data_IF_996038786253
#
_entry.id   IF_996038786253
#
_cell.length_a   1.000
_cell.length_b   1.000
_cell.length_c   1.000
_cell.angle_alpha   90.00
_cell.angle_beta   90.00
_cell.angle_gamma   90.00
#
_symmetry.space_group_name_H-M   'P 1'
#
loop_
_entity.id
_entity.type
_entity.pdbx_description
1 polymer ?
#
# COMPACT_ATOMS: atom_id res chain seq x y z
N UNK A 1 11.94 38.12 -21.82
CA UNK A 1 12.40 37.31 -20.73
C UNK A 1 11.46 37.18 -19.49
N UNK A 2 10.73 36.19 -19.13
CA UNK A 2 10.02 36.24 -18.08
C UNK A 2 10.37 34.76 -17.01
N UNK A 3 11.14 35.40 -16.19
CA UNK A 3 11.83 34.00 -15.25
C UNK A 3 10.51 34.37 -14.18
N UNK A 4 9.99 32.95 -14.60
CA UNK A 4 9.39 32.23 -13.74
C UNK A 4 10.35 31.73 -12.55
N UNK A 5 9.99 32.62 -11.45
CA UNK A 5 10.80 32.43 -10.13
C UNK A 5 9.40 31.17 -9.51
N UNK A 6 10.17 29.79 -9.60
CA UNK A 6 9.29 28.89 -9.23
C UNK A 6 9.72 29.02 -7.49
N UNK A 7 9.10 29.77 -6.98
CA UNK A 7 8.73 29.57 -5.47
C UNK A 7 8.46 28.24 -4.75
N UNK A 8 9.55 27.64 -4.67
CA UNK A 8 9.37 26.44 -3.85
C UNK A 8 9.21 27.22 -2.05
N UNK A 9 7.58 27.01 -2.34
CA UNK A 9 6.76 27.08 -0.61
C UNK A 9 7.84 25.95 0.41
N UNK A 10 9.41 25.53 0.60
CA UNK A 10 10.02 24.84 1.55
C UNK A 10 8.87 25.46 2.39
N UNK A 11 7.68 24.32 2.47
CA UNK A 11 6.86 24.51 4.33
C UNK A 11 8.45 24.56 5.33
N UNK A 12 8.78 25.02 6.20
CA UNK A 12 9.96 25.22 7.04
C UNK A 12 8.65 24.19 7.93
N UNK A 13 8.87 23.09 8.27
CA UNK A 13 8.09 21.96 8.95
C UNK A 13 9.33 22.18 10.09
N UNK A 14 8.70 22.68 10.96
CA UNK A 14 9.28 23.47 12.38
C UNK A 14 8.98 21.82 13.64
N UNK A 15 10.03 21.13 13.97
CA UNK A 15 9.90 19.95 14.55
C UNK A 15 9.22 20.39 16.00
N UNK A 16 8.72 21.36 16.52
CA UNK A 16 8.20 21.19 17.65
C UNK A 16 6.98 22.05 17.21
N UNK A 17 6.36 22.60 16.45
CA UNK A 17 5.29 22.27 16.01
C UNK A 17 4.42 21.07 15.23
N UNK A 18 5.27 20.05 14.71
CA UNK A 18 4.81 18.43 14.12
C UNK A 18 4.52 17.63 15.66
N UNK A 19 5.20 18.17 16.72
CA UNK A 19 5.00 17.26 18.20
C UNK A 19 3.80 17.99 18.46
N UNK A 20 3.26 18.97 18.69
CA UNK A 20 2.71 19.49 19.43
C UNK A 20 1.22 18.80 20.18
N UNK A 21 0.58 19.47 21.31
CA UNK A 21 0.03 18.48 22.03
C UNK A 21 -1.13 18.29 21.00
N UNK A 22 -1.56 19.28 20.74
CA UNK A 22 -3.12 19.23 19.43
C UNK A 22 -2.77 18.31 19.01
N UNK A 23 -1.57 18.30 17.96
CA UNK A 23 -1.15 17.10 16.76
C UNK A 23 -1.24 15.91 17.58
N UNK A 24 -0.54 15.65 18.74
CA UNK A 24 -0.70 14.39 19.49
C UNK A 24 -2.12 13.59 19.47
N UNK A 25 -3.09 14.75 19.88
CA UNK A 25 -4.36 14.46 20.15
C UNK A 25 -5.21 14.20 18.83
N UNK A 26 -5.00 14.95 18.16
CA UNK A 26 -5.51 14.85 16.83
C UNK A 26 -4.83 13.78 16.00
N UNK A 27 -3.75 13.06 16.12
CA UNK A 27 -3.32 12.11 15.74
C UNK A 27 -3.84 10.34 16.59
N UNK A 28 -4.34 10.55 17.48
CA UNK A 28 -4.67 9.16 18.39
C UNK A 28 -5.99 9.90 17.86
N UNK A 29 -6.81 10.46 17.84
CA UNK A 29 -8.47 10.61 17.43
C UNK A 29 -8.51 9.95 16.18
N UNK A 30 -7.55 10.08 15.09
CA UNK A 30 -7.50 9.29 13.84
C UNK A 30 -7.04 7.95 14.12
N UNK A 31 -6.28 7.44 14.89
CA UNK A 31 -5.82 6.11 15.30
C UNK A 31 -7.05 5.22 15.92
N UNK A 32 -7.71 5.97 17.02
CA UNK A 32 -8.69 5.23 17.48
C UNK A 32 -9.81 5.10 16.36
N UNK A 33 -10.08 5.67 15.66
CA UNK A 33 -11.21 5.08 15.06
C UNK A 33 -11.43 3.96 14.01
N UNK A 34 -12.16 3.13 14.86
CA UNK A 34 -12.76 1.82 14.35
C UNK A 34 -12.12 0.78 15.69
N UNK A 35 -11.53 1.22 16.26
CA UNK A 35 -10.29 0.03 17.35
C UNK A 35 -11.03 0.69 18.73
N UNK A 36 -12.28 1.34 19.03
CA UNK A 36 -12.42 1.43 20.34
C UNK A 36 -12.49 -0.13 21.41
N UNK A 37 -13.18 -0.74 20.78
CA UNK A 37 -13.39 -2.15 21.44
C UNK A 37 -11.89 -2.71 21.67
N UNK A 38 -11.07 -2.74 21.05
CA UNK A 38 -9.40 -3.25 21.62
C UNK A 38 -9.16 -2.87 22.81
N UNK A 39 -8.58 -3.99 23.83
CA UNK A 39 -8.18 -3.66 25.22
C UNK A 39 -7.16 -2.57 25.36
N UNK A 40 -6.21 -3.06 24.31
CA UNK A 40 -5.04 -2.50 24.32
C UNK A 40 -5.11 -0.50 23.90
N UNK A 41 -5.87 -0.53 23.51
CA UNK A 41 -7.04 0.84 22.87
C UNK A 41 -7.13 1.28 24.28
N UNK A 42 -8.44 0.94 24.84
CA UNK A 42 -9.28 0.99 26.16
C UNK A 42 -8.33 1.37 27.00
N UNK A 43 -7.25 0.50 27.92
CA UNK A 43 -6.55 0.77 28.18
C UNK A 43 -5.88 2.09 28.08
N UNK A 44 -5.34 2.56 27.28
CA UNK A 44 -4.42 3.48 27.14
C UNK A 44 -5.35 4.87 26.95
N UNK A 45 -6.45 4.71 26.65
CA UNK A 45 -7.99 5.33 26.89
C UNK A 45 -8.14 6.26 28.02
N UNK A 46 -8.01 5.31 29.09
CA UNK A 46 -8.64 5.42 30.52
C UNK A 46 -7.26 6.67 31.32
N UNK A 47 -6.07 6.15 30.61
CA UNK A 47 -5.19 8.16 31.37
C UNK A 47 -4.67 8.56 29.90
N UNK A 48 -5.55 8.69 29.01
CA UNK A 48 -5.45 9.52 27.35
C UNK A 48 -4.22 10.47 27.83
N UNK A 49 -4.97 11.77 28.99
CA UNK A 49 -4.05 12.93 28.86
C UNK A 49 -2.44 12.67 29.29
N UNK A 50 -2.91 11.88 30.85
CA UNK A 50 -1.26 11.77 31.19
C UNK A 50 -0.37 11.16 30.16
N UNK A 51 -0.49 10.08 29.91
CA UNK A 51 -0.17 8.80 28.49
C UNK A 51 0.36 9.94 27.44
N UNK A 52 -0.75 10.80 26.60
CA UNK A 52 -0.27 11.99 25.82
C UNK A 52 0.89 13.30 26.47
N UNK A 53 0.77 13.72 27.42
CA UNK A 53 1.34 14.22 27.60
C UNK A 53 3.04 13.95 28.08
N UNK A 54 2.98 12.65 28.68
CA UNK A 54 3.81 11.76 28.80
C UNK A 54 5.19 11.76 27.24
N UNK A 55 4.15 11.06 26.43
CA UNK A 55 4.81 11.07 24.79
C UNK A 55 5.40 12.69 24.28
N UNK A 56 3.97 13.62 24.68
CA UNK A 56 4.48 14.92 24.00
C UNK A 56 6.35 15.08 24.82
N UNK A 57 6.42 15.09 26.13
CA UNK A 57 7.55 15.46 26.65
C UNK A 57 8.96 14.61 26.57
N UNK A 58 8.66 13.27 25.93
CA UNK A 58 9.63 12.39 25.41
C UNK A 58 9.91 12.85 24.06
N UNK A 59 9.18 13.19 23.15
CA UNK A 59 9.49 13.75 22.10
C UNK A 59 10.34 15.38 21.65
N UNK A 60 9.73 16.11 22.75
CA UNK A 60 10.54 17.37 23.17
C UNK A 60 12.06 17.23 23.63
N UNK A 61 12.18 16.31 24.51
CA UNK A 61 13.33 16.39 25.06
C UNK A 61 13.83 14.80 24.39
N UNK A 62 13.86 14.64 23.49
CA UNK A 62 14.38 13.76 22.52
C UNK A 62 14.47 12.34 23.35
N UNK A 63 13.90 12.41 24.44
CA UNK A 63 14.22 10.61 24.92
C UNK A 63 13.35 9.77 24.40
N UNK A 64 12.48 10.17 23.65
CA UNK A 64 11.59 9.03 22.51
C UNK A 64 12.54 7.82 22.50
N UNK A 65 12.08 6.69 22.44
CA UNK A 65 12.45 5.31 21.94
C UNK A 65 10.88 4.52 21.18
N UNK A 66 10.98 4.07 19.89
CA UNK A 66 10.32 3.36 19.71
C UNK A 66 10.20 1.73 20.84
N UNK A 67 9.21 1.20 21.16
CA UNK A 67 8.73 0.31 21.85
C UNK A 67 9.07 -1.00 21.23
N UNK A 68 8.97 -1.93 22.14
CA UNK A 68 8.60 -3.35 21.45
C UNK A 68 7.83 -3.56 20.27
N UNK A 69 7.73 -4.73 19.67
CA UNK A 69 6.80 -4.90 18.69
C UNK A 69 6.08 -6.29 19.19
N UNK A 70 4.67 -6.63 18.96
CA UNK A 70 3.44 -7.42 19.38
C UNK A 70 3.37 -8.20 17.95
N UNK A 71 4.51 -9.49 17.82
CA UNK A 71 4.23 -10.29 16.44
C UNK A 71 3.38 -11.36 16.29
N UNK A 72 2.49 -11.65 15.02
CA UNK A 72 1.87 -12.38 15.09
C UNK A 72 1.40 -13.00 13.49
N UNK A 73 0.97 -13.99 12.89
CA UNK A 73 0.82 -14.39 11.78
C UNK A 73 -0.63 -14.31 11.37
N UNK A 74 -1.10 -13.81 10.28
CA UNK A 74 -1.85 -13.84 10.00
C UNK A 74 -2.42 -14.46 8.88
N UNK A 75 -3.35 -15.79 7.90
CA UNK A 75 -3.06 -16.31 7.44
C UNK A 75 -4.01 -16.11 5.82
N UNK A 76 -4.38 -14.72 5.97
CA UNK A 76 -5.62 -14.59 4.90
C UNK A 76 -5.15 -13.60 3.81
N UNK A 77 -4.96 -13.96 2.59
CA UNK A 77 -4.98 -15.23 1.71
C UNK A 77 -3.26 -16.06 1.49
N UNK A 78 -2.39 -15.04 2.36
CA UNK A 78 -1.18 -15.86 2.37
C UNK A 78 -1.02 -15.26 3.55
N UNK A 79 0.07 -16.34 4.24
CA UNK A 79 0.49 -16.32 5.62
C UNK A 79 1.62 -14.70 5.90
N UNK A 80 1.48 -13.96 6.18
CA UNK A 80 1.76 -12.73 6.79
C UNK A 80 2.38 -12.50 8.18
N UNK A 81 3.59 -12.56 8.49
CA UNK A 81 4.13 -12.05 9.91
C UNK A 81 3.89 -10.52 9.91
N UNK A 82 2.95 -10.29 10.85
CA UNK A 82 2.55 -8.77 11.52
C UNK A 82 3.40 -8.52 12.76
N UNK A 83 3.39 -7.30 12.74
CA UNK A 83 4.63 -6.34 14.03
C UNK A 83 3.90 -5.52 14.38
N UNK A 84 3.02 -5.72 15.40
CA UNK A 84 2.01 -4.53 16.12
C UNK A 84 2.75 -3.67 16.70
N UNK A 85 2.97 -2.17 16.84
CA UNK A 85 3.73 -1.40 17.54
C UNK A 85 2.48 -1.07 19.25
N UNK A 86 3.27 -0.63 19.73
CA UNK A 86 2.41 -0.33 21.40
C UNK A 86 1.51 0.96 21.03
N UNK A 87 0.48 1.40 21.84
CA UNK A 87 -0.53 2.28 21.53
C UNK A 87 0.21 3.71 21.13
N UNK A 88 1.04 4.11 22.28
CA UNK A 88 2.19 5.05 21.73
C UNK A 88 2.61 5.69 20.95
N UNK A 89 3.77 4.20 20.57
CA UNK A 89 3.87 4.45 19.31
C UNK A 89 3.05 4.71 17.72
N UNK A 90 1.50 3.69 17.96
CA UNK A 90 1.01 4.08 16.90
C UNK A 90 0.43 5.42 16.82
N UNK A 91 0.52 6.05 17.62
CA UNK A 91 0.19 8.04 17.36
C UNK A 91 1.55 8.47 16.98
N UNK A 92 2.62 8.19 17.46
CA UNK A 92 3.82 8.69 16.81
C UNK A 92 3.99 8.38 15.04
N UNK A 93 2.82 7.23 14.52
CA UNK A 93 2.86 6.98 13.41
C UNK A 93 1.74 7.41 12.73
N UNK A 94 0.88 7.69 13.24
CA UNK A 94 -0.54 8.54 12.60
C UNK A 94 0.33 9.74 12.21
N UNK A 95 0.92 10.42 13.61
CA UNK A 95 1.61 12.14 13.22
C UNK A 95 2.12 11.95 11.96
N UNK A 96 3.24 11.49 12.27
CA UNK A 96 4.04 11.28 11.01
C UNK A 96 3.69 10.37 9.69
N UNK A 97 3.03 9.83 9.65
CA UNK A 97 2.01 9.61 8.17
C UNK A 97 1.48 10.92 7.40
N UNK A 98 1.00 11.72 8.55
CA UNK A 98 0.14 13.00 8.32
C UNK A 98 0.93 13.56 7.30
N UNK A 99 1.89 14.18 8.63
CA UNK A 99 3.16 14.56 7.90
C UNK A 99 3.46 14.46 6.34
N UNK A 100 4.05 12.84 6.60
CA UNK A 100 4.56 12.53 5.59
C UNK A 100 4.02 12.60 3.93
N UNK A 101 2.64 12.04 4.05
CA UNK A 101 2.04 12.23 3.74
C UNK A 101 1.39 13.44 2.52
N UNK A 102 0.99 14.80 3.58
CA UNK A 102 1.11 15.92 2.58
C UNK A 102 2.29 16.07 2.08
N UNK A 103 3.52 15.76 2.21
CA UNK A 103 4.60 16.19 1.98
C UNK A 103 5.08 15.52 0.80
N UNK A 104 5.01 14.02 0.47
CA UNK A 104 5.04 13.39 -0.64
C UNK A 104 3.80 13.08 -1.72
N UNK A 105 2.96 12.93 -0.92
CA UNK A 105 1.80 12.46 -1.94
C UNK A 105 1.46 13.19 -3.17
N UNK A 106 1.95 14.45 -3.67
CA UNK A 106 2.10 15.14 -5.00
C UNK A 106 3.10 15.37 -5.65
N UNK A 107 3.69 14.52 -4.80
CA UNK A 107 4.88 14.02 -6.25
C UNK A 107 4.90 12.52 -6.30
N UNK A 108 3.91 12.22 -6.23
CA UNK A 108 3.43 10.59 -6.82
C UNK A 108 2.89 10.60 -7.89
N UNK A 109 3.88 9.45 -8.50
CA UNK A 109 2.91 9.31 -9.93
C UNK A 109 1.43 9.22 -9.86
N UNK A 110 0.86 9.61 -10.53
CA UNK A 110 -0.91 9.35 -10.46
C UNK A 110 -1.43 7.98 -10.87
N UNK A 111 -0.71 7.02 -11.05
CA UNK A 111 -1.01 5.29 -11.59
C UNK A 111 -0.41 4.71 -10.09
N UNK A 112 0.11 5.15 -9.19
CA UNK A 112 0.23 4.43 -8.09
C UNK A 112 -0.99 4.55 -7.01
N UNK A 113 -1.38 3.12 -6.86
CA UNK A 113 -3.10 2.99 -6.12
C UNK A 113 -2.74 2.67 -4.99
N UNK A 114 -1.98 1.95 -4.21
CA UNK A 114 -1.85 1.69 -2.99
C UNK A 114 -1.71 2.37 -1.72
N UNK A 115 -2.40 2.18 -0.48
CA UNK A 115 -1.97 3.24 0.56
C UNK A 115 -1.99 4.49 0.36
N UNK A 116 -3.03 5.32 -0.72
CA UNK A 116 -3.23 6.36 -0.96
C UNK A 116 -4.98 6.86 -0.79
N UNK A 117 -4.83 8.14 -0.60
CA UNK A 117 -6.44 9.12 -0.41
C UNK A 117 -7.02 8.75 -1.76
N UNK A 118 -8.33 8.60 -1.85
CA UNK A 118 -8.89 8.50 -3.33
C UNK A 118 -8.07 7.67 -4.39
N UNK A 119 -7.18 6.70 -3.62
CA UNK A 119 -7.19 5.70 -5.06
C UNK A 119 -7.28 4.31 -4.13
N UNK A 120 -6.82 3.16 -4.11
CA UNK A 120 -7.11 1.31 -3.51
C UNK A 120 -7.34 0.60 -5.01
N UNK A 121 -7.78 -0.80 -4.74
CA UNK A 121 -7.71 -1.77 -5.42
C UNK A 121 -8.85 -1.62 -6.92
N UNK A 122 -10.12 -1.52 -6.58
CA UNK A 122 -10.94 -1.20 -7.39
C UNK A 122 -10.71 0.18 -8.35
N UNK A 123 -10.41 1.53 -8.10
CA UNK A 123 -9.78 2.25 -8.90
C UNK A 123 -8.21 1.64 -9.94
N UNK A 124 -7.69 0.84 -9.26
CA UNK A 124 -6.30 0.02 -9.75
C UNK A 124 -6.91 -0.54 -10.91
N UNK A 125 -7.71 -1.36 -10.75
CA UNK A 125 -8.43 -2.47 -11.98
C UNK A 125 -9.15 -1.78 -12.48
N UNK A 126 -10.12 -0.75 -12.84
CA UNK A 126 -10.56 -0.05 -13.67
C UNK A 126 -9.58 0.97 -14.57
N UNK A 127 -8.67 1.23 -13.67
CA UNK A 127 -7.25 1.90 -14.43
C UNK A 127 -6.82 1.21 -15.56
N UNK A 128 -6.21 -0.26 -14.89
CA UNK A 128 -6.32 -1.24 -15.24
C UNK A 128 -6.86 -1.62 -17.33
N UNK A 129 -8.28 -1.50 -16.90
CA UNK A 129 -9.11 -1.90 -18.05
C UNK A 129 -9.37 -0.74 -19.14
N UNK A 130 -9.08 0.50 -18.44
CA UNK A 130 -9.00 1.86 -18.85
C UNK A 130 -7.98 2.23 -19.99
N UNK A 131 -6.81 1.49 -19.29
CA UNK A 131 -5.10 1.39 -20.33
C UNK A 131 -5.41 0.10 -21.46
N UNK A 132 -6.36 -0.73 -20.98
CA UNK A 132 -6.21 -1.62 -21.82
C UNK A 132 -6.96 -1.66 -23.38
N UNK A 133 -7.79 -0.96 -22.85
CA UNK A 133 -8.86 -0.17 -23.97
C UNK A 133 -8.00 0.86 -25.01
N UNK A 134 -7.24 1.84 -24.17
CA UNK A 134 -6.52 2.93 -24.98
C UNK A 134 -5.40 1.93 -25.70
N UNK A 135 -4.67 1.08 -25.06
CA UNK A 135 -3.80 0.22 -25.98
C UNK A 135 -4.40 -0.72 -26.90
N UNK A 136 -5.25 -1.28 -26.80
CA UNK A 136 -5.54 -2.12 -27.72
C UNK A 136 -6.70 -1.31 -28.96
N UNK A 137 -6.67 -0.01 -29.10
CA UNK A 137 -7.82 1.03 -29.83
C UNK A 137 -9.15 0.41 -29.76
N UNK A 138 -9.76 0.34 -28.35
CA UNK A 138 -11.38 -0.10 -28.17
C UNK A 138 -11.44 -1.77 -28.37
N UNK A 139 -10.55 -2.38 -28.30
CA UNK A 139 -10.18 -4.01 -28.39
C UNK A 139 -9.98 -4.79 -29.74
N UNK A 140 -9.52 -3.67 -30.60
CA UNK A 140 -9.54 -4.18 -31.87
C UNK A 140 -8.24 -4.60 -32.35
N UNK A 141 -7.39 -3.49 -31.58
CA UNK A 141 -5.50 -4.24 -31.51
C UNK A 141 -5.16 -5.29 -30.79
N UNK A 142 -3.68 -5.58 -30.71
CA UNK A 142 -3.43 -6.41 -29.63
C UNK A 142 -2.86 -5.69 -28.38
N UNK A 143 -3.05 -6.17 -27.23
CA UNK A 143 -2.63 -5.56 -25.85
C UNK A 143 -2.02 -6.54 -25.17
N UNK A 144 -0.71 -6.11 -25.07
CA UNK A 144 -0.16 -7.28 -23.84
C UNK A 144 0.42 -6.41 -22.53
N UNK A 145 0.46 -7.22 -21.38
CA UNK A 145 0.75 -6.35 -20.23
C UNK A 145 2.00 -7.12 -19.69
N UNK A 146 2.95 -6.87 -19.65
CA UNK A 146 3.97 -7.44 -18.59
C UNK A 146 3.93 -6.75 -17.05
N UNK A 147 3.53 -7.79 -16.37
CA UNK A 147 3.13 -7.62 -14.95
C UNK A 147 4.63 -8.45 -14.24
N UNK A 148 5.09 -7.36 -12.98
CA UNK A 148 6.34 -7.36 -11.97
C UNK A 148 5.88 -7.46 -11.10
N UNK A 149 6.58 -8.32 -9.88
CA UNK A 149 6.36 -8.46 -8.29
C UNK A 149 8.15 -7.86 -7.78
N UNK A 150 7.93 -7.08 -6.86
CA UNK A 150 9.21 -7.66 -5.86
C UNK A 150 9.27 -7.91 -5.06
N UNK A 151 10.82 -9.05 -4.81
CA UNK A 151 10.33 -10.10 -4.20
C UNK A 151 10.74 -9.57 -2.35
N UNK A 152 10.33 -10.43 -1.73
CA UNK A 152 10.36 -9.74 -0.46
C UNK A 152 10.20 -8.19 -0.50
N UNK A 153 9.28 -7.43 -0.73
CA UNK A 153 10.01 -6.05 -0.57
C UNK A 153 10.03 -5.49 0.65
N UNK A 154 8.83 -5.51 1.53
CA UNK A 154 9.14 -5.00 3.02
C UNK A 154 10.10 -5.34 4.09
N UNK A 155 10.99 -6.47 3.84
CA UNK A 155 11.83 -7.30 4.10
C UNK A 155 13.28 -6.44 3.41
N UNK A 156 12.84 -6.15 2.42
CA UNK A 156 14.36 -5.88 1.13
C UNK A 156 14.75 -4.21 1.43
N UNK A 157 13.84 -3.23 1.85
CA UNK A 157 13.94 -2.07 2.15
C UNK A 157 14.89 -2.11 3.02
N UNK A 158 16.09 -1.07 2.20
CA UNK A 158 17.03 -0.56 2.92
C UNK A 158 17.07 0.66 4.02
N UNK A 159 17.51 0.91 4.57
CA UNK A 159 17.64 2.10 5.90
C UNK A 159 17.88 3.28 5.35
N UNK A 160 19.51 2.97 5.16
CA UNK A 160 20.09 4.33 4.33
C UNK A 160 19.67 5.00 3.31
N UNK A 161 18.97 4.40 2.67
CA UNK A 161 18.31 4.65 0.79
C UNK A 161 17.21 5.04 1.44
N UNK A 162 16.18 4.60 2.17
CA UNK A 162 15.13 5.49 3.00
C UNK A 162 15.54 6.86 3.20
N UNK A 163 16.23 6.53 4.10
CA UNK A 163 17.16 8.14 5.23
C UNK A 163 17.09 9.10 3.92
N UNK A 164 18.23 8.87 3.25
CA UNK A 164 18.29 9.68 1.38
C UNK A 164 17.45 10.29 1.26
N UNK A 165 16.09 9.31 0.95
CA UNK A 165 14.99 9.52 0.13
C UNK A 165 14.18 10.64 0.84
N UNK A 166 13.72 10.53 2.30
CA UNK A 166 13.57 11.64 3.07
C UNK A 166 14.22 12.97 3.06
N UNK A 167 15.84 13.51 3.19
CA UNK A 167 16.22 14.13 3.59
C UNK A 167 15.98 14.71 2.04
N UNK A 168 15.81 14.31 0.84
CA UNK A 168 15.39 15.19 0.00
C UNK A 168 14.48 16.20 -0.57
N UNK A 169 13.30 15.81 0.99
CA UNK A 169 12.08 16.94 1.03
C UNK A 169 12.37 17.56 2.54
N UNK A 170 12.94 16.80 3.29
CA UNK A 170 12.67 17.08 5.20
C UNK A 170 13.99 17.40 5.22
N UNK A 171 14.10 18.73 5.83
CA UNK A 171 15.24 19.90 5.73
C UNK A 171 15.66 19.52 7.65
N UNK A 172 14.87 19.65 8.40
CA UNK A 172 14.77 20.01 9.89
C UNK A 172 15.32 17.88 10.23
N UNK A 173 16.63 18.51 10.94
CA UNK A 173 17.40 17.58 11.66
C UNK A 173 16.66 16.73 12.59
N UNK A 174 15.49 17.58 13.27
CA UNK A 174 14.77 16.49 14.55
C UNK A 174 13.44 15.82 14.15
N UNK A 175 12.93 16.03 12.77
CA UNK A 175 12.45 15.62 12.25
C UNK A 175 12.92 14.34 11.84
N UNK A 176 14.07 14.34 11.22
CA UNK A 176 15.11 13.17 10.78
C UNK A 176 15.56 12.19 11.83
N UNK A 177 15.53 12.60 12.54
CA UNK A 177 15.69 11.66 13.73
C UNK A 177 14.46 11.12 14.49
N UNK A 178 13.62 11.74 14.47
CA UNK A 178 12.15 11.32 14.94
C UNK A 178 11.74 9.74 13.53
N UNK A 179 12.01 10.17 12.72
CA UNK A 179 12.23 9.31 11.46
C UNK A 179 12.82 8.06 11.59
N UNK A 180 14.13 8.35 12.01
CA UNK A 180 15.29 7.18 11.99
C UNK A 180 15.14 6.49 13.41
N UNK A 181 14.72 6.95 14.24
CA UNK A 181 13.65 6.20 15.72
C UNK A 181 12.77 5.25 15.13
N UNK A 182 12.11 5.20 14.67
CA UNK A 182 10.68 4.81 13.89
C UNK A 182 11.43 3.32 12.59
N UNK A 183 12.52 3.86 11.88
CA UNK A 183 13.00 3.00 10.84
C UNK A 183 13.79 2.45 11.75
N UNK A 184 15.06 2.62 12.36
CA UNK A 184 15.68 2.05 13.05
C UNK A 184 15.30 0.86 14.25
N UNK A 185 14.36 1.14 14.16
CA UNK A 185 13.13 0.37 15.49
C UNK A 185 13.21 -1.68 15.20
N UNK A 186 12.92 -1.28 13.54
CA UNK A 186 12.88 -2.83 12.87
C UNK A 186 13.60 -3.07 12.53
N UNK A 187 14.91 -4.09 12.41
CA UNK A 187 15.65 -4.90 11.50
C UNK A 187 15.96 -6.30 11.37
N UNK A 188 15.31 -6.82 10.41
CA UNK A 188 15.31 -8.43 9.77
C UNK A 188 17.06 -8.88 9.45
N UNK A 189 17.70 -8.03 9.18
CA UNK A 189 18.94 -8.05 8.10
C UNK A 189 19.77 -6.82 8.15
N UNK A 190 20.47 -6.60 8.43
CA UNK A 190 21.23 -5.56 8.43
C UNK A 190 20.97 -4.61 8.17
N UNK A 191 20.63 -3.71 8.92
CA UNK A 191 19.67 -2.09 8.46
C UNK A 191 18.95 -2.51 7.70
N UNK A 192 18.25 -3.47 7.44
CA UNK A 192 17.13 -3.73 6.15
C UNK A 192 15.73 -3.87 6.81
N UNK A 193 14.68 -3.52 6.11
CA UNK A 193 13.13 -4.17 6.49
C UNK A 193 12.65 -3.00 6.75
N UNK A 194 11.16 -3.25 6.97
CA UNK A 194 10.23 -2.17 7.45
C UNK A 194 9.00 -3.37 8.39
N UNK A 195 8.18 -2.78 9.50
CA UNK A 195 7.14 -3.97 9.79
C UNK A 195 6.06 -3.54 9.25
N UNK A 196 5.57 -5.25 8.58
CA UNK A 196 3.92 -5.02 7.93
C UNK A 196 3.32 -5.06 9.46
N UNK A 197 2.40 -3.97 8.90
CA UNK A 197 1.24 -3.97 10.42
C UNK A 197 1.25 -2.45 10.49
N UNK A 198 1.99 -1.65 10.59
CA UNK A 198 2.19 -0.26 10.55
C UNK A 198 1.97 0.91 9.77
N UNK A 199 1.30 1.93 10.59
CA UNK A 199 0.69 3.26 9.09
C UNK A 199 1.66 3.68 8.33
N UNK A 200 3.02 4.13 9.13
CA UNK A 200 4.57 4.79 8.43
C UNK A 200 4.77 3.39 7.43
N UNK A 201 4.93 2.60 7.64
CA UNK A 201 5.48 1.28 6.73
C UNK A 201 5.13 1.73 5.21
N UNK A 202 3.25 2.06 5.46
CA UNK A 202 2.54 2.18 3.99
C UNK A 202 3.25 3.56 3.27
N UNK A 203 3.50 4.57 3.67
CA UNK A 203 4.34 5.59 3.19
C UNK A 203 5.44 5.81 3.14
N UNK A 204 6.48 5.00 4.08
CA UNK A 204 7.59 4.49 3.97
C UNK A 204 7.79 3.64 2.39
N UNK A 205 6.61 2.75 2.08
CA UNK A 205 6.93 1.97 0.62
C UNK A 205 6.27 2.96 -0.37
N UNK A 206 5.75 3.83 -0.19
CA UNK A 206 5.19 4.55 -1.64
C UNK A 206 6.47 5.28 -1.73
N UNK A 207 7.23 6.28 -0.82
CA UNK A 207 8.46 6.93 -1.18
C UNK A 207 9.41 6.25 -1.42
N UNK A 208 9.86 5.03 -1.22
CA UNK A 208 10.78 4.10 -1.24
C UNK A 208 10.68 4.16 -3.18
N UNK A 209 9.36 3.15 -3.71
CA UNK A 209 9.19 2.74 -4.67
C UNK A 209 8.73 4.05 -6.21
N UNK A 210 8.45 5.77 -5.39
CA UNK A 210 8.16 6.64 -6.10
C UNK A 210 10.11 6.59 -7.24
N UNK A 211 10.68 6.53 -6.22
CA UNK A 211 12.23 6.29 -7.43
C UNK A 211 12.08 5.66 -8.62
N UNK A 212 11.65 4.53 -8.40
CA UNK A 212 11.35 3.45 -9.31
C UNK A 212 10.03 3.70 -10.23
N UNK A 213 8.69 4.35 -10.17
CA UNK A 213 7.85 5.51 -10.69
C UNK A 213 8.63 6.48 -11.56
N UNK A 214 9.38 6.91 -10.66
CA UNK A 214 10.03 8.01 -11.32
C UNK A 214 10.93 8.12 -12.56
N UNK A 215 11.52 6.94 -12.49
CA UNK A 215 12.83 6.27 -13.88
C UNK A 215 11.53 5.32 -14.78
N UNK A 216 10.56 4.96 -14.21
CA UNK A 216 9.91 4.32 -15.11
C UNK A 216 9.01 5.52 -16.27
N UNK A 217 8.66 6.29 -15.77
CA UNK A 217 7.85 7.72 -16.09
C UNK A 217 8.35 8.75 -17.06
N UNK A 218 9.95 9.03 -16.71
CA UNK A 218 10.35 9.91 -17.15
C UNK A 218 11.98 9.34 -17.88
N UNK A 219 12.70 8.14 -17.37
CA UNK A 219 13.77 7.75 -18.53
C UNK A 219 13.15 6.91 -19.32
N UNK A 220 12.26 5.84 -18.49
CA UNK A 220 12.04 5.00 -20.30
C UNK A 220 10.92 5.40 -20.93
N UNK A 221 9.96 6.21 -20.02
CA UNK A 221 9.23 6.72 -20.63
C UNK A 221 7.70 6.40 -20.99
N UNK A 222 7.70 5.34 -20.23
CA UNK A 222 6.29 4.46 -20.49
C UNK A 222 5.35 4.97 -19.88
N UNK A 223 4.18 4.84 -20.65
CA UNK A 223 2.97 5.63 -20.94
C UNK A 223 1.93 5.09 -19.92
N UNK A 224 2.02 3.51 -20.80
CA UNK A 224 1.07 3.04 -19.35
C UNK A 224 1.47 2.32 -18.93
N UNK A 225 1.67 2.64 -17.41
CA UNK A 225 2.07 2.08 -16.17
C UNK A 225 1.40 2.16 -15.42
N UNK A 226 0.86 1.59 -14.54
CA UNK A 226 0.69 1.02 -13.31
C UNK A 226 1.20 0.59 -11.60
N UNK A 227 1.05 1.19 -10.70
CA UNK A 227 1.54 0.12 -9.44
C UNK A 227 0.57 0.14 -8.45
N UNK A 228 0.72 -0.99 -8.14
CA UNK A 228 -0.09 -1.23 -6.33
C UNK A 228 0.67 -1.90 -5.45
N UNK A 229 1.29 -1.06 -4.66
CA UNK A 229 2.46 -1.76 -3.58
C UNK A 229 3.55 -2.17 -4.54
N UNK A 230 4.16 -3.19 -4.18
CA UNK A 230 4.81 -4.02 -5.15
C UNK A 230 4.65 -4.66 -6.17
N UNK A 231 3.47 -4.44 -6.33
CA UNK A 231 2.47 -5.29 -7.89
C UNK A 231 2.71 -4.12 -8.64
N UNK A 232 3.32 -3.94 -9.90
CA UNK A 232 3.32 -3.05 -11.06
C UNK A 232 3.25 -3.69 -12.71
N UNK A 233 2.52 -3.11 -13.31
CA UNK A 233 2.10 -3.46 -14.56
C UNK A 233 2.66 -2.31 -15.81
N UNK A 234 3.04 -3.22 -17.20
CA UNK A 234 3.22 -2.26 -18.19
C UNK A 234 2.56 -2.76 -19.33
N UNK A 235 1.90 -2.06 -19.95
CA UNK A 235 0.96 -2.46 -21.25
C UNK A 235 1.30 -1.74 -22.45
N UNK A 236 1.49 -2.78 -23.32
CA UNK A 236 1.59 -2.42 -24.87
C UNK A 236 1.07 -3.11 -25.88
N UNK A 237 1.11 -3.09 -27.01
CA UNK A 237 0.33 -3.55 -28.01
C UNK A 237 1.47 -4.64 -28.49
N UNK A 238 2.73 -4.50 -28.36
CA UNK A 238 3.61 -5.32 -28.97
C UNK A 238 4.21 -6.23 -27.62
N UNK A 239 4.61 -7.43 -27.79
CA UNK A 239 5.00 -8.34 -26.39
C UNK A 239 6.43 -7.86 -26.37
N UNK A 240 7.25 -7.85 -27.30
CA UNK A 240 9.04 -7.49 -27.73
C UNK A 240 9.08 -5.85 -27.09
N UNK A 241 8.33 -5.12 -27.64
CA UNK A 241 8.58 -4.13 -26.71
C UNK A 241 8.51 -4.08 -25.24
N UNK A 242 7.97 -4.96 -24.40
CA UNK A 242 7.72 -5.04 -22.95
C UNK A 242 8.78 -5.59 -22.62
N UNK A 243 9.43 -7.05 -23.33
CA UNK A 243 10.22 -7.98 -22.78
C UNK A 243 11.90 -7.06 -22.52
N UNK A 244 11.99 -5.80 -23.66
CA UNK A 244 13.18 -4.78 -24.04
C UNK A 244 13.91 -4.68 -21.76
N UNK A 245 12.59 -3.83 -21.44
CA UNK A 245 12.66 -3.04 -19.82
C UNK A 245 13.08 -3.96 -19.03
N UNK A 246 12.73 -5.59 -19.10
CA UNK A 246 13.23 -6.07 -18.20
C UNK A 246 14.59 -5.89 -17.47
N UNK A 247 15.74 -5.72 -18.24
CA UNK A 247 16.57 -5.93 -17.97
C UNK A 247 17.41 -4.39 -17.16
N UNK A 248 17.00 -3.59 -18.13
CA UNK A 248 16.65 -2.07 -17.63
C UNK A 248 16.05 -1.52 -16.10
N UNK A 249 14.56 -2.11 -15.64
CA UNK A 249 14.03 -2.63 -14.91
C UNK A 249 15.26 -3.55 -13.22
N UNK A 250 15.51 -4.27 -13.78
CA UNK A 250 16.13 -4.90 -12.67
C UNK A 250 17.66 -4.62 -12.76
N UNK A 251 17.99 -3.87 -13.41
CA UNK A 251 19.41 -3.26 -13.22
C UNK A 251 19.17 -1.80 -12.38
N UNK A 252 18.21 -1.21 -12.48
CA UNK A 252 18.01 0.19 -11.64
C UNK A 252 17.53 -0.51 -10.50
N UNK A 253 16.53 -1.23 -10.22
CA UNK A 253 16.03 -2.01 -8.56
C UNK A 253 17.15 -2.54 -7.87
N UNK A 254 18.29 -3.02 -8.33
CA UNK A 254 19.41 -3.40 -7.94
C UNK A 254 20.59 -2.67 -7.38
N UNK A 255 20.93 -1.68 -8.58
CA UNK A 255 21.76 -0.38 -8.06
C UNK A 255 21.07 1.11 -7.33
N UNK A 256 20.41 1.48 -7.23
CA UNK A 256 19.36 2.61 -7.00
C UNK A 256 18.63 2.36 -5.71
N UNK A 257 18.09 0.67 -5.68
CA UNK A 257 17.56 0.57 -4.57
C UNK A 257 16.98 -0.46 -3.92
N UNK A 258 18.37 -1.60 -4.05
CA UNK A 258 18.90 -2.58 -3.63
C UNK A 258 16.99 -3.85 -3.39
N UNK A 259 17.04 -3.51 -4.79
CA UNK A 259 15.97 -4.19 -4.68
C UNK A 259 15.65 -5.43 -5.92
N UNK A 260 15.34 -6.44 -5.80
CA UNK A 260 15.04 -7.63 -6.53
C UNK A 260 13.70 -7.73 -7.07
N UNK A 261 13.70 -7.92 -8.40
CA UNK A 261 12.51 -8.58 -9.25
C UNK A 261 12.20 -10.31 -8.53
N UNK A 262 10.85 -10.48 -8.29
CA UNK A 262 10.81 -11.75 -8.36
C UNK A 262 10.71 -12.73 -9.28
N UNK A 263 11.98 -13.54 -9.39
CA UNK A 263 11.69 -14.35 -10.69
C UNK A 263 10.84 -15.64 -11.27
N UNK A 264 10.01 -15.53 -10.47
CA UNK A 264 8.66 -16.57 -11.06
C UNK A 264 7.57 -15.74 -10.49
N UNK A 265 7.65 -14.09 -10.69
CA UNK A 265 6.48 -13.25 -11.20
C UNK A 265 6.64 -12.26 -11.93
N UNK A 266 7.51 -12.59 -12.97
CA UNK A 266 7.55 -11.78 -13.95
C UNK A 266 7.15 -12.65 -15.63
N UNK A 267 5.96 -11.82 -15.65
CA UNK A 267 4.79 -12.77 -16.40
C UNK A 267 4.10 -11.67 -17.50
N UNK A 268 4.59 -12.13 -18.55
CA UNK A 268 4.11 -11.76 -19.82
C UNK A 268 2.47 -11.91 -20.29
N UNK A 269 1.48 -11.37 -20.73
CA UNK A 269 0.39 -11.85 -20.72
C UNK A 269 -0.73 -10.93 -22.08
N UNK A 270 -1.34 -11.80 -23.15
CA UNK A 270 -2.05 -11.14 -23.94
C UNK A 270 -3.55 -10.75 -23.11
N UNK A 271 -4.20 -9.64 -23.46
CA UNK A 271 -5.05 -9.35 -22.81
C UNK A 271 -6.21 -10.28 -23.15
N UNK A 272 -6.55 -11.15 -24.28
CA UNK A 272 -7.24 -11.90 -24.73
C UNK A 272 -7.78 -13.24 -23.22
N UNK A 273 -6.09 -13.17 -22.99
CA UNK A 273 -5.88 -14.48 -21.79
C UNK A 273 -6.60 -13.94 -20.38
N UNK A 274 -6.61 -12.83 -20.08
CA UNK A 274 -7.13 -12.02 -19.35
C UNK A 274 -5.73 -11.69 -18.18
N UNK A 275 -5.65 -10.35 -17.84
CA UNK A 275 -4.73 -10.00 -17.03
C UNK A 275 -5.25 -9.80 -15.69
N UNK A 276 -4.78 -10.90 -14.99
CA UNK A 276 -4.65 -11.25 -13.39
C UNK A 276 -3.84 -10.31 -12.81
N UNK A 277 -5.21 -9.04 -12.08
CA UNK A 277 -4.51 -7.93 -11.21
C UNK A 277 -6.04 -7.28 -9.68
N UNK A 278 -4.69 -7.53 -8.67
CA UNK A 278 -5.48 -7.38 -7.76
C UNK A 278 -6.85 -7.89 -7.15
N UNK A 279 -7.15 -9.42 -8.08
CA UNK A 279 -7.82 -10.30 -7.11
C UNK A 279 -9.03 -10.42 -8.49
N UNK A 280 -8.99 -9.45 -9.18
CA UNK A 280 -9.98 -9.47 -10.45
C UNK A 280 -8.78 -9.97 -11.56
N UNK A 281 -9.67 -10.63 -12.83
CA UNK A 281 -8.97 -10.85 -14.42
C UNK A 281 -9.58 -9.73 -15.23
N UNK A 282 -9.01 -8.68 -16.03
CA UNK A 282 -9.46 -7.96 -16.66
C UNK A 282 -9.32 -8.58 -18.51
N UNK A 283 -10.54 -8.63 -19.23
CA UNK A 283 -10.64 -9.16 -20.43
C UNK A 283 -10.75 -7.96 -21.42
N UNK A 284 -11.24 -8.03 -22.30
CA UNK A 284 -11.36 -7.49 -23.66
C UNK A 284 -13.04 -7.29 -23.30
N UNK A 285 -13.69 -6.05 -22.95
CA UNK A 285 -15.01 -5.87 -22.73
C UNK A 285 -15.71 -5.91 -21.30
N UNK A 286 -15.01 -6.81 -20.39
CA UNK A 286 -15.34 -7.05 -19.07
C UNK A 286 -13.86 -7.40 -17.64
N UNK A 287 -14.60 -7.43 -16.60
CA UNK A 287 -13.77 -8.09 -15.37
C UNK A 287 -14.29 -8.82 -14.86
N UNK A 288 -13.64 -9.85 -14.49
CA UNK A 288 -14.45 -11.07 -13.84
C UNK A 288 -13.90 -11.43 -12.39
N UNK A 289 -13.82 -11.60 -10.70
CA UNK A 289 -13.27 -12.17 -9.98
C UNK A 289 -12.76 -13.14 -10.26
N UNK A 290 -11.26 -13.36 -9.59
CA UNK A 290 -10.29 -14.47 -9.91
C UNK A 290 -10.97 -15.70 -9.07
N UNK A 291 -10.77 -16.73 -9.82
CA UNK A 291 -11.31 -18.39 -9.69
C UNK A 291 -11.05 -18.56 -8.55
N UNK A 292 -9.74 -18.04 -7.95
CA UNK A 292 -9.21 -18.69 -6.70
C UNK A 292 -9.70 -18.09 -5.82
N UNK A 293 -10.26 -16.75 -5.79
CA UNK A 293 -10.96 -15.91 -4.55
C UNK A 293 -12.43 -16.24 -5.16
N UNK A 294 -12.96 -16.93 -5.74
CA UNK A 294 -14.55 -17.16 -5.90
C UNK A 294 -14.52 -18.28 -5.20
N UNK A 295 -13.35 -19.64 -5.31
CA UNK A 295 -13.21 -20.59 -4.36
C UNK A 295 -13.22 -20.19 -2.96
N UNK A 296 -12.25 -19.63 -2.62
CA UNK A 296 -12.18 -19.80 -1.20
C UNK A 296 -13.40 -18.68 -0.82
N UNK A 297 -13.97 -17.62 -1.06
CA UNK A 297 -15.47 -16.90 -1.02
C UNK A 297 -16.53 -17.94 -0.70
N UNK A 298 -16.70 -18.79 -1.32
CA UNK A 298 -17.51 -19.94 -1.20
C UNK A 298 -17.09 -21.10 0.30
N UNK A 299 -16.15 -21.39 0.22
CA UNK A 299 -15.32 -21.64 1.60
C UNK A 299 -15.56 -21.38 2.50
N UNK A 300 -15.29 -20.32 2.73
CA UNK A 300 -15.63 -19.22 3.81
C UNK A 300 -16.80 -18.83 4.44
N UNK A 301 -17.45 -18.34 3.26
CA UNK A 301 -18.98 -18.41 4.04
C UNK A 301 -19.85 -19.53 4.32
N UNK A 302 -19.37 -21.16 3.58
CA UNK A 302 -19.72 -22.38 3.95
C UNK A 302 -19.15 -22.53 5.71
N UNK A 303 -18.31 -21.49 6.25
CA UNK A 303 -17.32 -22.08 7.02
C UNK A 303 -18.19 -21.26 8.53
N UNK A 304 -18.72 -20.14 8.32
CA UNK A 304 -18.69 -19.25 8.85
C UNK A 304 -20.70 -18.86 9.23
N UNK A 305 -21.19 -19.65 8.68
CA UNK A 305 -22.69 -19.41 8.60
C UNK A 305 -23.50 -19.70 9.35
N UNK A 306 -23.07 -19.94 10.89
CA UNK A 306 -23.48 -19.82 12.24
C UNK A 306 -22.78 -18.36 13.13
N UNK A 307 -21.57 -17.95 12.46
CA UNK A 307 -21.29 -17.30 13.11
C UNK A 307 -22.07 -15.82 12.92
N UNK A 308 -21.71 -14.83 14.32
CA UNK A 308 -22.42 -13.64 14.82
C UNK A 308 -21.89 -12.83 13.26
N UNK A 309 -20.84 -13.07 12.48
CA UNK A 309 -19.87 -12.25 11.58
C UNK A 309 -20.20 -12.72 9.88
N UNK A 310 -20.93 -13.38 9.61
CA UNK A 310 -21.46 -14.11 8.64
C UNK A 310 -22.06 -13.09 7.83
N UNK A 311 -23.31 -12.17 7.92
CA UNK A 311 -23.51 -11.34 7.64
C UNK A 311 -23.02 -10.10 6.93
N UNK A 312 -21.62 -9.79 7.77
CA UNK A 312 -20.79 -8.98 7.48
C UNK A 312 -20.11 -9.70 6.09
N UNK A 313 -19.52 -10.84 6.51
CA UNK A 313 -18.23 -11.17 5.56
C UNK A 313 -19.00 -12.02 4.42
N UNK A 314 -20.60 -11.55 4.24
CA UNK A 314 -21.26 -12.24 3.11
C UNK A 314 -21.73 -10.94 2.25
N UNK A 315 -21.83 -9.52 2.93
CA UNK A 315 -21.63 -7.49 2.69
C UNK A 315 -20.80 -7.87 1.87
N UNK A 316 -19.53 -8.02 2.76
CA UNK A 316 -18.07 -7.62 2.17
C UNK A 316 -17.67 -8.40 0.57
N UNK A 317 -18.47 -9.33 0.43
CA UNK A 317 -18.11 -10.49 -0.42
C UNK A 317 -18.91 -10.05 -2.36
N UNK A 318 -20.16 -9.69 -1.59
CA UNK A 318 -21.25 -9.06 -2.87
C UNK A 318 -20.52 -7.83 -2.80
N UNK A 319 -20.12 -6.72 -1.92
CA UNK A 319 -19.39 -5.86 -2.09
C UNK A 319 -18.01 -6.05 -3.28
N UNK A 320 -17.37 -6.90 -3.14
CA UNK A 320 -16.07 -6.93 -4.44
C UNK A 320 -16.78 -7.92 -5.30
N UNK A 321 -17.77 -8.32 -5.75
CA UNK A 321 -18.54 -8.81 -6.39
C UNK A 321 -19.05 -7.97 -7.40
N UNK A 322 -19.15 -7.04 -6.61
CA UNK A 322 -20.08 -5.87 -7.39
C UNK A 322 -19.20 -4.92 -7.96
N UNK A 323 -18.10 -4.86 -8.23
CA UNK A 323 -17.04 -4.41 -9.06
C UNK A 323 -16.43 -5.27 -10.17
N UNK A 324 -17.33 -6.11 -10.56
CA UNK A 324 -16.64 -6.93 -11.54
C UNK A 324 -18.49 -7.53 -12.34
N UNK A 325 -17.98 -8.09 -13.69
CA UNK A 325 -18.89 -8.92 -14.47
C UNK A 325 -19.64 -10.05 -13.41
N UNK A 326 -19.90 -10.31 -12.60
CA UNK A 326 -20.30 -10.71 -11.67
C UNK A 326 -21.66 -10.94 -10.87
N UNK A 327 -23.08 -10.96 -11.95
CA UNK A 327 -24.40 -11.07 -12.34
C UNK A 327 -24.69 -12.77 -11.67
N UNK A 328 -23.93 -13.89 -12.79
CA UNK A 328 -24.42 -15.11 -12.52
C UNK A 328 -23.72 -15.67 -10.99
N UNK A 329 -22.63 -15.13 -10.35
CA UNK A 329 -21.98 -15.60 -9.14
C UNK A 329 -22.55 -14.89 -8.20
N UNK A 330 -23.16 -13.73 -8.11
CA UNK A 330 -23.91 -13.58 -7.30
C UNK A 330 -24.83 -13.95 -6.73
N UNK A 331 -25.79 -14.01 -7.60
CA UNK A 331 -27.46 -15.09 -8.06
C UNK A 331 -26.84 -16.22 -7.18
N UNK A 332 -25.88 -17.04 -7.70
CA UNK A 332 -25.36 -18.79 -7.68
C UNK A 332 -24.84 -18.50 -5.75
N UNK A 333 -24.09 -17.10 -5.42
CA UNK A 333 -23.99 -17.06 -3.82
C UNK A 333 -25.41 -17.02 -3.27
N UNK A 334 -26.12 -16.14 -3.29
CA UNK A 334 -27.50 -15.92 -2.59
C UNK A 334 -28.44 -17.16 -2.55
N UNK A 335 -28.26 -17.58 -3.79
CA UNK A 335 -29.16 -19.22 -3.52
C UNK A 335 -28.47 -20.11 -2.84
N UNK A 336 -26.54 -20.40 -2.97
CA UNK A 336 -26.01 -21.24 -1.89
C UNK A 336 -26.04 -21.13 -0.65
N UNK A 337 -26.22 -19.66 -0.36
CA UNK A 337 -26.29 -19.45 1.43
C UNK A 337 -27.64 -19.48 1.62
N UNK A 338 -28.76 -19.34 0.90
CA UNK A 338 -30.31 -20.05 1.17
C UNK A 338 -30.04 -21.39 1.35
N UNK A 339 -29.79 -21.77 0.59
CA UNK A 339 -30.08 -23.77 1.05
C UNK A 339 -28.70 -24.38 2.71
N UNK A 340 -27.87 -23.35 2.18
CA UNK A 340 -26.54 -23.37 3.84
C UNK A 340 -27.22 -23.19 5.18
N UNK A 341 -28.45 -22.45 4.90
CA UNK A 341 -29.57 -22.22 6.21
C UNK A 341 -30.52 -22.77 6.39
N UNK A 342 -30.82 -23.97 5.66
CA UNK A 342 -31.77 -24.51 5.73
C UNK A 342 -31.36 -26.21 6.44
N UNK A 343 -29.78 -26.69 5.81
CA UNK A 343 -29.34 -27.86 6.57
C UNK A 343 -29.19 -27.52 7.76
#
# INVERSE_FOLDING_TARGET
>A
MCVCVIILIRMHSNYLNLISIENLFQAWSEFRKGKTKRLDVQEFERHLEDNLFDLFNSLKNKTYRHGDYQSFYVQDPKQRHIHKARVSDRVVHHLLYTFLYNLFDKSFVYDSYSCRLNKGTHKGVKRLEEFTRKVSRNYTNNCFALKLDIKKFFASIDHKILIKLLEKKIIDKDILWLLAQIIFSFNLNEEKGIPLGNLTSQIFANIYLNELDQFVKHKLKIKYYLRYADDFLILSETKNYLLQYINELKKYLVNELELELHPKKIISRKLNWGIDFLGYIVLPHYILPRTKTKKRMFKKLKQKIDSENFNQSLQSYLGYLGHASSYKIQQKLKNQVWFWKIE
#
